data_IF_198430436394
#
_entry.id   IF_198430436394
#
_cell.length_a   1.000
_cell.length_b   1.000
_cell.length_c   1.000
_cell.angle_alpha   90.00
_cell.angle_beta   90.00
_cell.angle_gamma   90.00
#
_symmetry.space_group_name_H-M   'P 1'
#
loop_
_entity.id
_entity.type
_entity.pdbx_description
1 polymer ?
#
# COMPACT_ATOMS: atom_id res chain seq x y z
N UNK A 1 -1.51 -5.21 -0.86
CA UNK A 1 -0.69 -4.38 -0.15
C UNK A 1 0.73 -4.80 -1.10
N UNK A 2 1.56 -3.92 -1.36
CA UNK A 2 3.23 -4.40 -1.91
C UNK A 2 3.99 -4.10 -0.82
N UNK A 3 4.79 -5.12 -0.51
CA UNK A 3 5.70 -5.13 0.14
C UNK A 3 7.18 -5.45 -0.79
N UNK A 4 8.47 -4.83 -0.16
CA UNK A 4 9.65 -4.70 -0.72
C UNK A 4 10.64 -5.78 -0.02
N UNK A 5 11.25 -6.63 -0.42
CA UNK A 5 11.84 -7.68 0.32
C UNK A 5 13.15 -8.25 -0.15
N UNK A 6 13.95 -8.69 0.88
CA UNK A 6 15.59 -9.02 -0.09
C UNK A 6 15.32 -10.30 -0.40
N UNK A 7 14.60 -10.70 -0.19
CA UNK A 7 13.94 -12.79 -0.73
C UNK A 7 12.53 -12.85 -1.38
N UNK A 8 12.90 -13.37 -2.42
CA UNK A 8 11.48 -13.94 -2.76
C UNK A 8 10.62 -15.12 -1.70
N UNK A 9 9.34 -14.98 -1.74
CA UNK A 9 8.76 -16.13 -1.32
C UNK A 9 7.77 -17.02 -2.02
N UNK A 10 7.26 -17.87 -1.82
CA UNK A 10 6.39 -18.86 -2.28
C UNK A 10 4.90 -18.33 -2.43
N UNK A 11 4.36 -17.91 -3.94
CA UNK A 11 3.26 -17.62 -4.00
C UNK A 11 1.74 -18.54 -3.27
N UNK A 12 1.22 -17.88 -2.44
CA UNK A 12 -0.35 -18.92 -1.48
C UNK A 12 0.77 -19.07 -0.45
N UNK A 13 1.87 -18.63 0.05
CA UNK A 13 1.90 -18.61 1.64
C UNK A 13 1.38 -17.83 2.27
N UNK A 14 0.81 -18.05 3.53
CA UNK A 14 0.33 -17.39 4.47
C UNK A 14 1.42 -16.61 5.28
N UNK A 15 1.42 -15.46 5.56
CA UNK A 15 2.29 -14.48 6.14
C UNK A 15 1.13 -13.50 7.59
N UNK A 16 1.72 -13.78 8.86
CA UNK A 16 1.20 -12.57 9.81
C UNK A 16 2.33 -11.19 9.70
N UNK A 17 1.59 -10.25 9.37
CA UNK A 17 2.34 -8.66 8.96
C UNK A 17 2.10 -7.83 9.82
N UNK A 18 2.65 -7.36 10.63
CA UNK A 18 2.48 -5.78 11.04
C UNK A 18 2.76 -4.58 10.24
N UNK A 19 1.48 -3.93 10.06
CA UNK A 19 1.71 -2.88 9.32
C UNK A 19 1.27 -1.50 10.57
N UNK A 20 1.77 -0.55 9.95
CA UNK A 20 1.48 0.91 10.88
C UNK A 20 0.30 1.14 10.05
N UNK A 21 -0.46 1.78 10.36
CA UNK A 21 -1.54 2.27 9.86
C UNK A 21 -1.21 4.15 9.86
N UNK A 22 -2.02 4.57 8.20
CA UNK A 22 -1.59 5.88 7.90
C UNK A 22 -2.45 6.90 8.55
N UNK A 23 -1.37 7.79 8.94
CA UNK A 23 -1.80 8.91 9.79
C UNK A 23 -2.11 9.34 11.14
N UNK A 24 -1.81 7.74 11.71
CA UNK A 24 -1.11 8.08 13.15
C UNK A 24 -0.02 6.61 13.34
N UNK A 25 0.50 6.28 13.06
CA UNK A 25 1.73 5.13 12.91
C UNK A 25 1.18 3.96 13.92
N UNK A 26 0.15 3.65 14.37
CA UNK A 26 -0.24 2.41 15.42
C UNK A 26 -0.37 1.17 14.43
N UNK A 27 0.58 0.08 15.00
CA UNK A 27 0.84 -1.02 14.72
C UNK A 27 -0.24 -2.20 14.88
N UNK A 28 -0.72 -2.55 13.62
CA UNK A 28 -2.04 -3.69 13.54
C UNK A 28 -1.38 -5.43 12.71
N UNK A 29 -1.43 -5.79 13.33
CA UNK A 29 -1.39 -7.30 12.67
C UNK A 29 -2.68 -7.81 12.28
N UNK A 30 -2.03 -8.77 11.01
CA UNK A 30 -2.96 -9.53 10.13
C UNK A 30 -2.30 -10.28 9.33
N UNK A 31 -3.11 -11.60 8.74
CA UNK A 31 -2.46 -12.59 8.25
C UNK A 31 -2.58 -12.12 7.11
N UNK A 32 -1.98 -12.45 6.26
CA UNK A 32 -1.82 -11.78 4.33
C UNK A 32 -1.59 -13.17 3.54
N UNK A 33 -2.15 -13.48 2.31
CA UNK A 33 -1.32 -14.33 1.62
C UNK A 33 -0.80 -13.99 0.19
N UNK A 34 0.22 -14.48 0.34
CA UNK A 34 1.11 -13.60 -1.01
C UNK A 34 0.91 -14.45 -2.37
N UNK A 35 -0.23 -13.41 -3.23
CA UNK A 35 -0.66 -13.41 -4.68
C UNK A 35 0.60 -13.21 -5.91
N UNK A 36 1.19 -12.30 -5.68
CA UNK A 36 2.35 -12.15 -6.89
C UNK A 36 3.74 -11.69 -6.16
N UNK A 37 4.66 -11.80 -7.13
CA UNK A 37 6.18 -11.71 -7.03
C UNK A 37 6.65 -11.27 -8.60
N UNK A 38 7.81 -10.49 -7.97
CA UNK A 38 8.33 -9.89 -9.01
C UNK A 38 10.00 -9.68 -8.39
N UNK A 39 10.55 -10.06 -9.44
CA UNK A 39 11.95 -9.86 -9.01
C UNK A 39 12.86 -8.55 -9.75
N UNK A 40 13.37 -7.76 -8.74
CA UNK A 40 14.13 -6.88 -9.88
C UNK A 40 14.99 -7.57 -10.31
N UNK A 41 15.63 -7.33 -11.53
CA UNK A 41 16.99 -7.71 -11.99
C UNK A 41 17.85 -7.05 -12.20
N UNK A 42 18.01 -5.96 -11.45
CA UNK A 42 18.95 -5.01 -10.89
C UNK A 42 19.76 -4.91 -9.71
N UNK A 43 18.54 -5.29 -8.95
CA UNK A 43 18.85 -5.70 -6.95
C UNK A 43 18.18 -6.98 -7.16
N UNK A 44 19.21 -7.28 -5.63
CA UNK A 44 18.35 -8.86 -5.02
C UNK A 44 17.25 -8.45 -4.11
N UNK A 45 16.02 -7.67 -4.68
CA UNK A 45 15.25 -7.53 -3.83
C UNK A 45 13.86 -7.95 -4.49
N UNK A 46 12.41 -8.49 -3.98
CA UNK A 46 11.52 -9.08 -4.38
C UNK A 46 10.64 -7.78 -4.41
N UNK A 47 9.85 -7.45 -4.81
CA UNK A 47 8.53 -6.62 -4.97
C UNK A 47 7.31 -8.48 -4.56
N UNK A 48 6.78 -7.69 -3.96
CA UNK A 48 5.38 -9.26 -3.13
C UNK A 48 3.95 -8.21 -3.03
N UNK A 49 2.90 -8.88 -3.55
CA UNK A 49 2.09 -8.42 -3.52
C UNK A 49 1.14 -8.95 -2.51
N UNK A 50 0.78 -8.67 -1.67
CA UNK A 50 -0.09 -9.56 -0.72
C UNK A 50 -1.39 -9.01 -0.49
N UNK A 51 -2.50 -9.85 -0.60
CA UNK A 51 -4.05 -10.02 0.11
C UNK A 51 -4.21 -10.26 1.35
N UNK A 52 -4.74 -9.36 2.05
CA UNK A 52 -4.94 -9.52 3.94
C UNK A 52 -6.34 -10.41 3.48
N UNK A 53 -6.59 -11.93 4.51
CA UNK A 53 -7.58 -12.59 4.42
C UNK A 53 -8.80 -12.02 4.93
N UNK A 54 -8.46 -11.35 5.99
CA UNK A 54 -9.44 -10.77 6.68
C UNK A 54 -9.22 -9.79 7.50
N UNK A 55 -9.33 -8.16 6.89
CA UNK A 55 -8.36 -6.95 7.32
C UNK A 55 -8.72 -6.78 8.72
N UNK A 56 -8.33 -5.90 9.66
CA UNK A 56 -9.25 -5.76 10.69
C UNK A 56 -9.21 -4.29 10.50
N UNK A 57 -10.60 -4.24 11.17
CA UNK A 57 -11.78 -2.45 10.85
C UNK A 57 -10.71 -1.62 10.64
N UNK A 58 -10.00 -1.11 12.10
CA UNK A 58 -9.01 -0.26 11.87
C UNK A 58 -8.20 0.05 10.55
N UNK A 59 -7.61 -1.33 10.28
CA UNK A 59 -7.20 -1.15 9.10
C UNK A 59 -7.78 -0.76 7.65
N UNK A 60 -8.99 -1.39 7.51
CA UNK A 60 -10.02 -0.85 6.11
C UNK A 60 -10.20 0.66 6.51
N UNK A 61 -10.52 1.26 7.25
CA UNK A 61 -11.05 2.56 8.03
C UNK A 61 -9.57 3.37 7.82
N UNK A 62 -8.98 3.18 8.54
CA UNK A 62 -7.21 3.85 7.68
C UNK A 62 -7.18 4.11 6.19
N UNK A 63 -6.89 2.76 5.63
CA UNK A 63 -6.65 2.63 4.57
C UNK A 63 -7.35 3.52 3.45
N UNK A 64 -8.92 3.80 3.92
CA UNK A 64 -10.30 4.52 3.22
C UNK A 64 -9.66 5.57 3.31
N UNK A 65 -9.75 6.18 4.50
CA UNK A 65 -9.40 7.52 4.63
C UNK A 65 -8.24 8.18 4.18
N UNK A 66 -6.93 7.37 4.21
CA UNK A 66 -5.97 7.72 3.07
C UNK A 66 -6.08 8.18 2.23
N UNK A 67 -6.65 6.95 1.49
CA UNK A 67 -6.67 7.00 -0.09
C UNK A 67 -7.28 7.95 -0.39
N UNK A 68 -8.85 8.50 0.25
CA UNK A 68 -9.97 9.40 0.03
C UNK A 68 -8.82 11.04 0.53
N UNK A 69 -8.44 11.20 1.45
CA UNK A 69 -7.74 12.21 1.77
C UNK A 69 -6.97 13.04 0.34
N UNK A 70 -5.56 11.09 -0.22
CA UNK A 70 -4.85 11.68 -1.58
C UNK A 70 -5.66 12.14 -2.63
N UNK A 71 -6.88 11.60 -2.92
CA UNK A 71 -8.05 11.59 -4.12
C UNK A 71 -7.89 13.15 -3.82
N UNK A 72 -8.45 13.67 -2.80
CA UNK A 72 -8.68 14.95 -2.75
C UNK A 72 -7.78 16.21 -2.57
N UNK A 73 -6.55 15.78 -2.62
CA UNK A 73 -5.68 16.26 -2.54
C UNK A 73 -4.54 16.54 -3.74
N UNK A 74 -5.18 15.58 -4.51
CA UNK A 74 -4.56 15.30 -6.10
C UNK A 74 -5.82 16.47 -7.07
N UNK A 75 -6.78 16.45 -6.52
CA UNK A 75 -7.91 17.32 -7.45
C UNK A 75 -7.45 19.04 -7.07
N UNK A 76 -7.25 18.98 -6.08
CA UNK A 76 -6.65 21.24 -5.53
C UNK A 76 -5.03 20.86 -6.34
N UNK A 77 -4.85 20.27 -6.57
CA UNK A 77 -3.64 20.33 -7.32
C UNK A 77 -3.39 20.30 -8.56
N UNK A 78 -4.56 19.80 -9.18
CA UNK A 78 -4.96 20.08 -10.71
C UNK A 78 -6.07 21.05 -11.33
N UNK A 79 -6.54 21.54 -9.81
CA UNK A 79 -7.37 22.92 -10.62
C UNK A 79 -6.86 24.10 -10.36
N UNK A 80 -5.07 24.18 -9.80
CA UNK A 80 -4.42 25.28 -9.75
C UNK A 80 -3.81 25.33 -10.72
N UNK A 81 -3.12 23.84 -10.81
CA UNK A 81 -2.26 24.08 -12.32
C UNK A 81 -3.14 24.62 -13.44
N UNK A 82 -4.39 24.49 -13.69
CA UNK A 82 -5.40 24.51 -14.68
C UNK A 82 -5.35 26.50 -14.86
N UNK A 83 -5.06 27.20 -13.68
CA UNK A 83 -5.35 28.81 -13.89
C UNK A 83 -4.47 29.32 -14.04
N UNK A 84 -3.26 29.21 -14.63
CA UNK A 84 -1.98 29.79 -14.55
C UNK A 84 -1.53 29.42 -16.35
N UNK A 85 -2.30 28.97 -17.02
CA UNK A 85 -2.28 28.86 -18.07
C UNK A 85 -2.97 29.21 -19.56
N UNK A 86 -3.81 30.89 -19.56
CA UNK A 86 -4.58 31.24 -20.69
C UNK A 86 -3.53 32.83 -20.40
N UNK A 87 -3.43 33.13 -21.61
CA UNK A 87 -3.24 34.01 -22.10
C UNK A 87 -3.76 35.62 -21.59
#
# INVERSE_FOLDING_TARGET
>A
MLVISARALEIGVVVQMSFALPGNGVIVQTNAVLRWVRIAQTSQRAALGFEFQVPPLALRNAVEIYVTQRESLSDINDSSAGLQARP
#
